data_IF_616452346506
#
_entry.id   IF_616452346506
#
_cell.length_a   1.000
_cell.length_b   1.000
_cell.length_c   1.000
_cell.angle_alpha   90.00
_cell.angle_beta   90.00
_cell.angle_gamma   90.00
#
_symmetry.space_group_name_H-M   'P 1'
#
loop_
_entity.id
_entity.type
_entity.pdbx_description
1 polymer ?
#
# COMPACT_ATOMS: atom_id res chain seq x y z
N UNK A 1 -19.08 -16.48 -10.81
CA UNK A 1 -19.29 -15.20 -12.08
C UNK A 1 -20.73 -14.92 -11.56
N UNK A 2 -20.62 -13.51 -10.83
CA UNK A 2 -21.56 -12.49 -10.19
C UNK A 2 -22.40 -12.18 -11.68
N UNK A 3 -22.99 -12.78 -12.51
CA UNK A 3 -24.24 -12.19 -13.26
C UNK A 3 -25.24 -11.40 -12.58
N UNK A 4 -24.87 -10.20 -11.86
CA UNK A 4 -25.50 -9.10 -11.76
C UNK A 4 -26.09 -8.90 -13.45
N UNK A 5 -26.99 -8.91 -13.90
CA UNK A 5 -27.91 -8.83 -15.26
C UNK A 5 -28.21 -7.70 -15.35
N UNK A 6 -27.17 -6.59 -14.85
CA UNK A 6 -27.93 -5.36 -15.20
C UNK A 6 -27.16 -4.75 -16.53
N UNK A 7 -28.26 -4.45 -17.60
CA UNK A 7 -27.80 -3.78 -18.55
C UNK A 7 -26.39 -2.70 -18.66
N UNK A 8 -25.11 -3.15 -18.96
CA UNK A 8 -24.25 -2.60 -19.55
C UNK A 8 -24.40 -0.84 -20.52
N UNK A 9 -23.54 -0.04 -19.44
CA UNK A 9 -24.22 1.27 -20.11
C UNK A 9 -23.55 1.98 -21.06
N UNK A 10 -23.81 2.74 -22.10
CA UNK A 10 -22.73 3.11 -23.21
C UNK A 10 -21.37 3.05 -23.01
N UNK A 11 -21.04 3.82 -21.49
CA UNK A 11 -19.54 4.09 -20.95
C UNK A 11 -19.16 3.37 -21.24
N UNK A 12 -19.86 1.98 -19.93
CA UNK A 12 -18.77 0.91 -19.85
C UNK A 12 -18.70 -0.45 -21.40
N UNK A 13 -19.54 -0.49 -22.15
CA UNK A 13 -19.52 -0.63 -23.56
C UNK A 13 -18.27 -0.16 -24.52
N UNK A 14 -18.11 1.30 -24.38
CA UNK A 14 -16.94 1.59 -24.81
C UNK A 14 -15.99 1.33 -24.15
N UNK A 15 -15.07 1.53 -22.94
CA UNK A 15 -14.49 1.33 -22.15
C UNK A 15 -13.91 -0.49 -22.29
N UNK A 16 -14.90 -1.35 -21.93
CA UNK A 16 -14.53 -2.79 -22.93
C UNK A 16 -14.06 -2.60 -24.53
N UNK A 17 -13.94 -1.85 -25.16
CA UNK A 17 -13.92 -2.18 -26.56
C UNK A 17 -12.60 -1.14 -26.55
N UNK A 18 -12.26 -0.24 -25.97
CA UNK A 18 -11.22 0.74 -25.61
C UNK A 18 -9.96 -0.21 -24.76
N UNK A 19 -10.64 -0.87 -23.89
CA UNK A 19 -9.56 -2.15 -23.41
C UNK A 19 -8.42 -3.19 -23.95
N UNK A 20 -9.45 -3.50 -25.43
CA UNK A 20 -8.70 -4.31 -26.29
C UNK A 20 -8.24 -3.22 -27.31
N UNK A 21 -9.02 -3.00 -27.71
CA UNK A 21 -8.54 -1.95 -29.19
C UNK A 21 -8.77 -0.33 -28.90
N UNK A 22 -7.35 0.20 -29.01
CA UNK A 22 -7.13 1.95 -29.39
C UNK A 22 -5.70 2.11 -30.02
N UNK A 23 -5.79 3.78 -30.44
CA UNK A 23 -6.68 4.31 -30.52
C UNK A 23 -7.54 3.89 -31.40
N UNK A 24 -9.20 4.36 -31.23
CA UNK A 24 -9.98 4.37 -32.17
C UNK A 24 -10.95 5.93 -31.93
N UNK A 25 -11.53 6.14 -33.63
CA UNK A 25 -12.33 7.45 -33.75
C UNK A 25 -13.75 7.13 -33.23
N UNK A 26 -14.32 7.93 -33.04
CA UNK A 26 -16.11 7.85 -32.61
C UNK A 26 -16.67 6.61 -33.25
N UNK A 27 -16.58 6.77 -34.39
CA UNK A 27 -17.12 5.90 -35.80
C UNK A 27 -16.74 4.69 -35.56
N UNK A 28 -15.39 4.00 -35.83
CA UNK A 28 -14.94 3.03 -35.22
C UNK A 28 -15.51 2.37 -33.82
N UNK A 29 -15.43 2.91 -32.94
CA UNK A 29 -16.25 2.81 -31.54
C UNK A 29 -17.86 2.25 -32.04
N UNK A 30 -18.88 3.29 -32.59
CA UNK A 30 -19.55 3.14 -32.48
C UNK A 30 -20.11 1.73 -33.75
N UNK A 31 -19.34 1.26 -35.05
CA UNK A 31 -19.43 -0.01 -35.58
C UNK A 31 -19.26 -1.22 -34.87
N UNK A 32 -18.09 -0.90 -34.02
CA UNK A 32 -17.48 -2.14 -32.92
C UNK A 32 -18.72 -2.18 -31.79
N UNK A 33 -18.97 -1.59 -31.02
CA UNK A 33 -20.15 -1.36 -30.45
C UNK A 33 -21.83 -2.17 -31.02
N UNK A 34 -21.90 -1.76 -32.11
CA UNK A 34 -23.14 -2.61 -33.44
C UNK A 34 -22.74 -4.04 -32.97
N UNK A 35 -21.46 -3.99 -33.76
CA UNK A 35 -21.32 -5.56 -34.12
C UNK A 35 -21.26 -6.22 -33.08
N UNK A 36 -20.45 -6.42 -31.99
CA UNK A 36 -20.32 -7.04 -30.63
C UNK A 36 -21.23 -6.97 -29.92
N UNK A 37 -22.09 -6.09 -29.87
CA UNK A 37 -22.96 -6.00 -28.40
C UNK A 37 -24.56 -5.41 -28.41
N UNK A 38 -24.96 -6.18 -29.82
CA UNK A 38 -26.04 -5.50 -29.98
C UNK A 38 -26.73 -3.89 -29.97
N UNK A 39 -25.49 -3.17 -29.56
CA UNK A 39 -26.18 -2.11 -29.01
C UNK A 39 -27.21 -1.33 -30.04
N UNK A 40 -28.19 -1.04 -29.26
CA UNK A 40 -29.46 -0.38 -29.65
C UNK A 40 -29.12 1.09 -30.06
N UNK A 41 -28.31 1.89 -29.67
CA UNK A 41 -28.29 3.08 -29.59
C UNK A 41 -27.91 3.72 -30.84
N UNK A 42 -28.02 5.12 -31.23
CA UNK A 42 -27.21 6.07 -32.24
C UNK A 42 -25.67 6.20 -32.18
N UNK A 43 -25.37 6.41 -33.21
CA UNK A 43 -23.91 7.12 -33.28
C UNK A 43 -23.87 8.71 -32.25
N UNK A 44 -25.27 9.54 -32.47
CA UNK A 44 -25.38 10.90 -31.70
C UNK A 44 -24.78 10.13 -30.11
N UNK A 45 -25.29 8.89 -29.15
CA UNK A 45 -25.79 8.84 -28.40
C UNK A 45 -24.08 8.64 -28.02
N UNK A 46 -23.51 8.22 -29.19
CA UNK A 46 -21.95 7.06 -28.38
C UNK A 46 -20.82 8.34 -28.28
N UNK A 47 -21.27 9.33 -29.71
CA UNK A 47 -20.07 10.40 -29.58
C UNK A 47 -20.70 11.30 -28.44
N UNK A 48 -21.96 11.67 -27.76
CA UNK A 48 -22.17 12.07 -26.62
C UNK A 48 -21.62 11.57 -25.76
N UNK A 49 -21.94 10.08 -25.31
CA UNK A 49 -21.03 9.62 -23.97
C UNK A 49 -19.30 9.85 -24.19
N UNK A 50 -19.16 9.73 -25.58
CA UNK A 50 -17.41 9.90 -25.50
C UNK A 50 -17.19 11.15 -25.42
N UNK A 51 -17.85 12.46 -25.39
CA UNK A 51 -17.16 13.69 -24.93
C UNK A 51 -17.54 13.85 -23.73
N UNK A 52 -18.75 12.90 -22.95
CA UNK A 52 -18.64 13.26 -21.14
C UNK A 52 -17.51 12.35 -20.49
N UNK A 53 -16.92 11.46 -21.22
CA UNK A 53 -15.71 10.46 -20.94
C UNK A 53 -14.25 11.14 -21.03
N UNK A 54 -14.45 12.05 -21.63
CA UNK A 54 -13.28 13.13 -22.01
C UNK A 54 -13.43 13.95 -21.10
N UNK A 55 -14.44 14.72 -20.91
CA UNK A 55 -14.49 15.94 -19.83
C UNK A 55 -14.67 15.18 -18.31
N UNK A 56 -14.70 14.34 -18.00
CA UNK A 56 -14.58 13.46 -16.79
C UNK A 56 -13.16 12.80 -16.77
N UNK A 57 -12.24 13.10 -18.18
CA UNK A 57 -10.23 12.56 -17.90
C UNK A 57 -10.87 10.77 -18.02
N UNK A 58 -11.81 10.56 -18.43
CA UNK A 58 -11.81 8.62 -18.32
C UNK A 58 -11.28 8.53 -19.36
N UNK A 59 -10.93 9.34 -20.97
CA UNK A 59 -10.59 9.21 -22.19
C UNK A 59 -10.03 10.44 -22.46
N UNK A 60 -8.59 9.85 -23.48
CA UNK A 60 -7.80 10.86 -23.69
C UNK A 60 -8.08 11.10 -25.36
N UNK A 61 -8.13 12.20 -25.50
CA UNK A 61 -8.38 12.64 -27.49
C UNK A 61 -7.20 12.77 -27.73
N UNK A 62 -6.55 12.02 -28.69
CA UNK A 62 -5.69 12.35 -30.01
C UNK A 62 -5.97 12.68 -31.14
N UNK A 63 -6.10 13.64 -32.16
CA UNK A 63 -6.61 14.45 -33.06
C UNK A 63 -8.07 14.26 -33.33
N UNK A 64 -8.34 12.74 -34.23
CA UNK A 64 -9.51 12.13 -34.04
C UNK A 64 -9.98 10.73 -33.19
N UNK A 65 -9.02 10.41 -33.15
CA UNK A 65 -8.90 9.11 -32.00
C UNK A 65 -8.99 9.05 -30.64
N UNK A 66 -9.87 8.08 -30.00
CA UNK A 66 -9.84 7.89 -28.74
C UNK A 66 -9.40 6.88 -27.56
N UNK A 67 -8.72 6.69 -26.90
CA UNK A 67 -8.13 6.03 -25.76
C UNK A 67 -8.44 5.67 -24.14
N UNK A 68 -8.37 4.88 -23.07
CA UNK A 68 -8.65 5.12 -22.10
C UNK A 68 -7.25 6.16 -21.70
N UNK A 69 -7.58 6.98 -20.64
CA UNK A 69 -6.84 7.77 -19.80
C UNK A 69 -5.70 6.31 -18.86
N UNK A 70 -5.04 6.68 -18.98
CA UNK A 70 -3.95 6.12 -18.26
C UNK A 70 -3.51 6.06 -16.39
N UNK A 71 -3.99 7.62 -16.82
CA UNK A 71 -4.20 8.06 -14.72
C UNK A 71 -5.35 7.67 -14.96
N UNK A 72 -6.52 8.04 -15.30
CA UNK A 72 -7.87 7.45 -14.85
C UNK A 72 -7.63 5.79 -14.61
N UNK A 73 -6.79 4.66 -15.02
CA UNK A 73 -7.35 3.56 -14.81
C UNK A 73 -6.06 3.17 -13.58
N UNK A 74 -5.23 4.11 -13.86
CA UNK A 74 -4.13 3.84 -12.50
C UNK A 74 -4.93 3.97 -11.10
N UNK A 75 -5.93 5.25 -10.82
CA UNK A 75 -6.83 5.31 -10.09
C UNK A 75 -7.78 4.19 -9.68
N UNK A 76 -8.56 3.69 -10.60
CA UNK A 76 -9.38 2.55 -10.27
C UNK A 76 -8.80 1.80 -9.65
N UNK A 77 -7.62 1.11 -10.41
CA UNK A 77 -6.66 0.19 -10.17
C UNK A 77 -6.68 0.49 -8.61
N UNK A 78 -6.35 1.34 -8.38
CA UNK A 78 -5.67 1.61 -6.92
C UNK A 78 -6.61 2.33 -5.95
N UNK A 79 -7.58 2.67 -6.13
CA UNK A 79 -9.48 2.69 -5.46
C UNK A 79 -9.59 0.77 -5.11
N UNK A 80 -9.50 -0.10 -6.05
CA UNK A 80 -10.38 -1.01 -6.00
C UNK A 80 -9.28 -2.10 -5.23
N UNK A 81 -8.19 -2.00 -5.58
CA UNK A 81 -7.15 -2.47 -4.74
C UNK A 81 -7.34 -1.77 -3.14
N UNK A 82 -7.22 -0.82 -2.90
CA UNK A 82 -7.42 -0.04 -1.69
C UNK A 82 -8.81 -1.15 -0.81
N UNK A 83 -10.20 -1.14 -1.51
CA UNK A 83 -10.84 -1.36 -1.12
C UNK A 83 -11.18 -3.13 -0.84
N UNK A 84 -10.36 -3.74 -2.18
CA UNK A 84 -10.22 -4.91 -1.83
C UNK A 84 -9.17 -5.46 -0.41
N UNK A 85 -8.38 -4.71 -0.30
CA UNK A 85 -7.48 -4.80 0.76
C UNK A 85 -8.10 -4.43 2.07
N UNK A 86 -9.11 -3.17 2.30
CA UNK A 86 -9.97 -2.96 3.55
C UNK A 86 -10.32 -4.03 3.71
N UNK A 87 -11.60 -4.47 2.82
CA UNK A 87 -12.91 -5.72 2.46
C UNK A 87 -12.14 -6.58 3.26
N UNK A 88 -10.97 -7.43 2.66
CA UNK A 88 -10.16 -8.96 3.05
C UNK A 88 -9.51 -8.56 4.47
N UNK A 89 -8.72 -7.54 4.91
CA UNK A 89 -8.09 -7.08 5.97
C UNK A 89 -9.49 -6.87 6.94
N UNK A 90 -10.31 -6.10 6.48
CA UNK A 90 -11.33 -6.30 8.02
C UNK A 90 -12.36 -7.60 8.11
N UNK A 91 -12.73 -8.45 6.85
CA UNK A 91 -13.18 -9.58 7.12
C UNK A 91 -12.13 -10.75 7.86
N UNK A 92 -10.53 -10.45 7.82
CA UNK A 92 -9.88 -11.63 8.61
C UNK A 92 -9.52 -10.78 9.81
N UNK A 93 -9.68 -9.80 9.94
CA UNK A 93 -9.44 -8.71 11.34
C UNK A 93 -10.83 -9.46 12.31
N UNK A 94 -10.70 -9.46 13.63
CA UNK A 94 -11.49 -9.19 14.37
C UNK A 94 -11.48 -7.65 15.08
N UNK A 95 -12.25 -7.00 14.63
CA UNK A 95 -12.00 -5.87 15.28
C UNK A 95 -12.71 -6.49 16.89
N UNK A 96 -11.17 -5.74 17.56
CA UNK A 96 -11.71 -6.36 19.08
C UNK A 96 -12.41 -5.23 19.55
N UNK A 97 -12.40 -3.56 19.57
CA UNK A 97 -12.75 -2.39 20.00
C UNK A 97 -12.74 -1.27 19.10
N UNK A 98 -13.83 -0.28 18.88
CA UNK A 98 -13.81 1.01 18.79
C UNK A 98 -15.21 0.60 17.77
N UNK A 99 -15.64 2.24 17.69
CA UNK A 99 -16.96 2.30 16.99
C UNK A 99 -16.11 3.00 15.92
N UNK A 100 -17.04 3.45 14.51
CA UNK A 100 -16.33 3.86 13.17
C UNK A 100 -16.15 5.35 14.15
N UNK A 101 -16.70 6.00 14.51
CA UNK A 101 -15.99 7.40 15.51
C UNK A 101 -14.70 7.30 16.69
N UNK A 102 -14.48 6.16 17.01
CA UNK A 102 -12.82 6.29 18.02
C UNK A 102 -12.05 6.28 17.19
N UNK A 103 -11.28 7.52 17.90
CA UNK A 103 -9.78 7.68 17.39
C UNK A 103 -9.28 6.77 17.62
N UNK A 104 -9.23 5.68 18.31
CA UNK A 104 -8.44 4.18 18.04
C UNK A 104 -9.07 3.28 17.90
N UNK A 105 -9.07 2.07 17.12
CA UNK A 105 -8.94 0.97 16.34
C UNK A 105 -7.51 -0.19 16.24
N UNK A 106 -8.60 -1.25 17.19
CA UNK A 106 -7.46 -2.18 17.68
C UNK A 106 -8.22 -3.53 16.69
N UNK A 107 -6.80 -4.09 15.96
CA UNK A 107 -7.40 -5.26 15.07
C UNK A 107 -6.68 -6.60 15.27
N UNK A 108 -6.88 -7.74 15.09
CA UNK A 108 -6.61 -8.94 15.60
C UNK A 108 -6.29 -9.45 13.58
N UNK A 109 -5.08 -10.37 13.56
CA UNK A 109 -4.62 -10.51 12.40
C UNK A 109 -3.87 -12.20 12.64
N UNK A 110 -4.26 -12.83 11.40
CA UNK A 110 -3.51 -14.20 11.70
C UNK A 110 -2.21 -14.80 11.54
N UNK A 111 -1.43 -13.69 10.83
CA UNK A 111 -0.03 -13.84 10.70
C UNK A 111 0.45 -12.42 9.75
N UNK A 112 1.76 -12.40 10.08
CA UNK A 112 2.50 -11.16 9.60
C UNK A 112 1.97 -10.48 8.22
N UNK A 113 2.26 -11.41 7.02
CA UNK A 113 1.97 -10.82 5.67
C UNK A 113 0.66 -10.19 5.13
N UNK A 114 -1.04 -10.64 6.46
CA UNK A 114 -2.29 -9.78 6.35
C UNK A 114 -1.93 -8.94 7.16
N UNK A 115 -1.51 -8.31 8.07
CA UNK A 115 -0.86 -7.36 8.73
C UNK A 115 0.12 -6.20 7.42
N UNK A 116 0.92 -6.45 7.25
CA UNK A 116 2.03 -5.50 6.58
C UNK A 116 1.60 -5.33 5.14
N UNK A 117 0.20 -5.79 4.07
CA UNK A 117 -0.63 -5.52 3.45
C UNK A 117 -1.47 -4.65 3.78
N UNK A 118 -2.53 -4.76 4.82
CA UNK A 118 -2.94 -3.60 5.32
C UNK A 118 -2.27 -2.76 6.04
N UNK A 119 -1.49 -2.54 6.09
CA UNK A 119 -0.43 -1.54 6.79
C UNK A 119 0.27 -0.72 5.65
N UNK A 120 0.67 -1.61 4.27
CA UNK A 120 1.11 -0.99 3.61
C UNK A 120 -0.08 -0.04 2.50
N UNK A 121 -1.55 -0.51 2.09
CA UNK A 121 -2.36 0.27 2.04
C UNK A 121 -2.84 0.97 2.80
N UNK A 122 -2.97 1.32 4.42
CA UNK A 122 -3.11 2.05 5.60
C UNK A 122 -2.54 3.36 4.91
N UNK A 123 -0.97 3.16 5.30
CA UNK A 123 -0.31 4.28 4.63
C UNK A 123 0.13 5.00 3.43
N UNK A 124 0.00 4.39 2.43
CA UNK A 124 -0.59 4.74 1.40
C UNK A 124 -1.61 5.78 1.02
N UNK A 125 -2.78 5.29 1.77
CA UNK A 125 -3.78 6.29 1.46
C UNK A 125 -3.63 6.95 2.63
N UNK A 126 -2.96 7.33 3.70
CA UNK A 126 -2.79 8.63 5.17
C UNK A 126 -2.09 9.44 4.54
N UNK A 127 -0.65 8.87 3.93
CA UNK A 127 0.78 9.84 3.28
C UNK A 127 0.40 10.72 1.79
N UNK A 128 -0.17 9.47 0.88
CA UNK A 128 -0.95 10.00 -0.80
C UNK A 128 -1.76 11.38 -0.29
N UNK A 129 -2.69 11.21 0.56
CA UNK A 129 -4.10 11.76 0.48
C UNK A 129 -3.34 13.48 1.31
N UNK A 130 -2.53 13.39 2.07
CA UNK A 130 -1.75 14.52 2.56
C UNK A 130 -0.86 15.57 1.73
N UNK A 131 -1.89 16.89 1.77
CA UNK A 131 -0.94 17.63 0.80
C UNK A 131 0.15 18.55 1.61
N UNK A 132 0.96 17.88 2.65
CA UNK A 132 1.89 18.76 3.11
C UNK A 132 2.98 17.55 3.52
N UNK A 133 4.36 17.78 3.42
CA UNK A 133 5.53 17.14 3.75
C UNK A 133 5.14 16.87 4.93
N UNK A 134 5.68 15.61 5.50
CA UNK A 134 6.14 14.72 6.57
C UNK A 134 7.22 14.40 7.13
N UNK A 135 7.03 14.27 8.28
CA UNK A 135 8.24 13.50 8.61
C UNK A 135 7.79 11.82 9.04
N UNK A 136 8.40 10.98 8.70
CA UNK A 136 7.63 9.36 8.80
C UNK A 136 8.76 8.35 9.48
N UNK A 137 7.78 7.88 10.97
CA UNK A 137 8.94 6.80 11.40
C UNK A 137 8.52 5.73 11.72
N UNK A 138 9.50 5.07 11.44
CA UNK A 138 9.20 3.57 11.50
C UNK A 138 10.21 3.09 12.38
N UNK A 139 9.42 2.17 13.71
CA UNK A 139 10.63 1.53 14.60
C UNK A 139 10.50 -0.13 14.52
N UNK A 140 10.79 -1.18 13.89
CA UNK A 140 11.08 -1.99 14.29
C UNK A 140 12.20 -3.06 14.90
N UNK A 141 12.08 -4.67 15.34
CA UNK A 141 13.17 -5.37 15.76
C UNK A 141 14.03 -5.67 14.23
N UNK A 142 13.95 -5.80 13.40
CA UNK A 142 14.30 -6.42 12.42
C UNK A 142 13.81 -6.04 10.86
N UNK A 143 14.94 -5.47 9.81
CA UNK A 143 14.52 -4.99 8.91
C UNK A 143 14.96 -6.33 7.75
N UNK A 144 13.66 -6.58 6.96
CA UNK A 144 13.47 -7.44 6.00
C UNK A 144 12.76 -7.37 4.82
N UNK A 145 12.00 -6.44 4.58
CA UNK A 145 10.92 -5.82 3.52
C UNK A 145 11.52 -6.00 2.75
N UNK A 146 12.83 -5.23 2.21
CA UNK A 146 13.55 -5.26 0.76
C UNK A 146 13.66 -6.20 0.39
N UNK A 147 13.59 -7.40 0.94
CA UNK A 147 14.18 -8.83 0.86
C UNK A 147 13.36 -9.32 -0.55
N UNK A 148 11.83 -9.17 0.04
CA UNK A 148 10.36 -9.49 -0.48
C UNK A 148 10.09 -8.35 -1.32
N UNK A 149 10.21 -7.19 -1.48
CA UNK A 149 9.95 -6.31 -1.95
C UNK A 149 10.21 -5.22 -2.47
N UNK A 150 11.64 -5.64 -3.07
CA UNK A 150 13.05 -4.26 -3.42
C UNK A 150 12.39 -2.77 -4.08
N UNK A 151 11.82 -3.53 -5.19
CA UNK A 151 11.46 -2.46 -6.36
C UNK A 151 10.04 -1.77 -5.83
N UNK A 152 9.29 -2.47 -5.20
CA UNK A 152 8.05 -1.88 -4.69
C UNK A 152 8.55 -0.55 -3.23
N UNK A 153 9.59 -0.89 -2.28
CA UNK A 153 9.97 -0.19 -1.39
C UNK A 153 11.09 0.84 -2.05
N UNK A 154 11.82 0.66 -2.85
CA UNK A 154 12.55 1.27 -3.48
C UNK A 154 11.95 2.35 -4.46
N UNK A 155 10.61 1.87 -4.91
CA UNK A 155 9.80 3.01 -5.64
C UNK A 155 8.55 3.73 -4.39
N UNK A 156 8.32 3.31 -3.33
CA UNK A 156 7.56 4.21 -2.36
C UNK A 156 8.40 5.17 -1.45
N UNK A 157 9.80 4.62 -1.65
CA UNK A 157 10.69 5.78 -0.90
C UNK A 157 11.11 6.82 -1.55
N UNK A 158 11.39 6.49 -3.09
CA UNK A 158 11.23 7.50 -3.89
C UNK A 158 10.30 8.68 -4.16
N UNK A 159 9.05 8.03 -4.52
CA UNK A 159 7.77 8.33 -3.72
C UNK A 159 7.73 9.54 -3.12
N UNK A 160 7.97 9.08 -1.93
CA UNK A 160 8.05 10.07 -0.65
C UNK A 160 8.99 10.96 -0.52
N UNK A 161 9.92 10.62 -1.10
CA UNK A 161 10.81 11.81 -1.92
C UNK A 161 10.48 13.24 -2.53
N UNK A 162 10.30 12.35 -3.77
CA UNK A 162 9.62 13.31 -4.56
C UNK A 162 8.47 14.46 -3.96
N UNK A 163 7.60 13.49 -3.30
CA UNK A 163 6.87 14.72 -2.36
C UNK A 163 6.99 15.42 -1.37
N UNK A 164 8.87 15.63 -0.88
CA UNK A 164 8.99 15.89 -0.11
C UNK A 164 9.36 16.05 1.64
N UNK A 165 8.69 14.46 1.86
CA UNK A 165 8.45 13.43 2.78
C UNK A 165 10.19 13.06 2.75
N UNK A 166 10.28 12.85 4.45
CA UNK A 166 11.17 12.99 5.41
C UNK A 166 11.13 11.22 6.29
N UNK A 167 11.86 10.29 5.41
CA UNK A 167 11.72 8.97 6.12
C UNK A 167 12.71 8.85 7.48
N UNK A 168 12.50 8.01 8.38
CA UNK A 168 13.47 8.21 9.41
C UNK A 168 13.14 6.75 9.89
N UNK A 169 14.13 5.68 10.42
CA UNK A 169 14.08 4.39 11.09
C UNK A 169 14.76 4.29 11.71
N UNK A 170 14.13 3.65 13.03
CA UNK A 170 14.80 2.51 14.24
C UNK A 170 14.83 1.74 14.27
N UNK A 171 16.06 0.78 13.77
CA UNK A 171 15.89 -0.82 13.87
C UNK A 171 16.67 -0.90 15.26
N UNK A 172 15.80 -1.94 16.00
CA UNK A 172 17.04 -2.69 16.90
C UNK A 172 17.91 -3.72 16.46
N UNK A 173 17.47 -4.54 15.87
CA UNK A 173 18.52 -5.49 14.90
C UNK A 173 19.75 -4.43 14.61
N UNK A 174 21.01 -5.31 14.59
CA UNK A 174 21.91 -5.32 14.23
C UNK A 174 22.85 -6.28 13.27
N UNK A 175 21.82 -7.64 12.61
CA UNK A 175 22.21 -8.62 11.56
C UNK A 175 23.21 -8.30 10.82
N UNK A 176 23.56 -9.40 9.97
CA UNK A 176 24.30 -9.09 8.53
C UNK A 176 23.04 -8.59 7.96
N UNK A 177 21.82 -9.02 7.87
CA UNK A 177 20.84 -8.87 6.88
C UNK A 177 20.20 -7.49 7.73
N UNK A 178 20.15 -7.01 8.78
CA UNK A 178 19.89 -5.94 9.25
C UNK A 178 21.05 -4.29 8.60
N UNK A 179 22.02 -4.41 8.38
CA UNK A 179 22.79 -3.61 7.83
C UNK A 179 22.69 -3.68 6.68
N UNK A 180 22.23 -4.66 5.79
CA UNK A 180 22.17 -4.73 4.17
C UNK A 180 20.63 -3.65 3.64
N UNK A 181 19.72 -4.32 4.62
CA UNK A 181 18.46 -3.85 4.21
C UNK A 181 18.79 -1.95 4.44
N UNK A 182 19.29 -1.37 5.89
CA UNK A 182 19.85 0.07 6.40
C UNK A 182 20.89 0.51 5.16
N UNK A 183 21.32 -0.08 4.30
CA UNK A 183 22.90 0.10 3.11
C UNK A 183 21.58 0.51 2.04
N UNK A 184 20.84 -0.25 1.82
CA UNK A 184 19.69 -0.13 0.76
C UNK A 184 18.63 0.99 1.27
N UNK A 185 18.11 1.37 2.82
CA UNK A 185 17.11 2.32 2.72
C UNK A 185 18.09 3.62 2.73
N UNK A 186 19.12 3.86 3.09
CA UNK A 186 19.83 4.91 3.36
C UNK A 186 20.30 5.07 1.62
N UNK A 187 20.42 4.10 0.76
CA UNK A 187 20.59 4.90 -0.41
C UNK A 187 19.65 4.95 -1.06
N UNK A 188 18.26 4.89 -0.85
CA UNK A 188 17.06 5.57 -1.20
C UNK A 188 16.84 6.48 -0.06
N UNK A 189 17.85 7.13 0.46
CA UNK A 189 17.55 8.63 1.78
C UNK A 189 16.52 8.71 2.55
N UNK A 190 16.29 7.36 3.06
CA UNK A 190 16.06 7.21 4.57
C UNK A 190 17.14 7.45 5.34
N UNK A 191 16.59 7.84 6.88
CA UNK A 191 17.66 8.07 7.74
C UNK A 191 17.55 6.99 8.92
N UNK A 192 18.29 5.84 8.84
CA UNK A 192 18.01 4.77 9.39
C UNK A 192 19.31 4.50 10.64
N UNK A 193 18.90 3.88 11.65
CA UNK A 193 20.16 3.97 12.74
C UNK A 193 19.66 2.62 13.25
N UNK A 194 20.52 1.69 13.39
CA UNK A 194 20.69 0.33 13.86
C UNK A 194 21.04 -0.21 15.44
N UNK A 195 20.93 -1.17 15.97
CA UNK A 195 20.76 -1.11 17.21
C UNK A 195 20.42 0.14 18.62
N UNK A 196 19.34 0.31 17.97
CA UNK A 196 18.49 1.39 18.74
C UNK A 196 17.94 1.01 19.95
N UNK A 197 17.93 1.55 21.23
CA UNK A 197 16.99 1.08 22.83
C UNK A 197 15.72 1.60 22.04
N UNK A 198 14.76 0.55 21.61
CA UNK A 198 13.50 0.64 21.58
C UNK A 198 12.73 -0.38 22.26
N UNK A 199 11.53 -0.42 22.49
CA UNK A 199 10.54 -1.33 23.06
C UNK A 199 10.49 -2.77 21.87
N UNK A 200 11.12 -3.69 22.56
CA UNK A 200 10.69 -5.21 21.87
C UNK A 200 9.12 -5.23 21.75
N UNK A 201 8.45 -4.95 22.30
CA UNK A 201 6.97 -5.39 22.80
C UNK A 201 6.00 -5.17 21.81
N UNK A 202 6.18 -4.33 20.69
CA UNK A 202 5.59 -3.41 19.42
C UNK A 202 6.29 -2.96 18.28
N UNK A 203 5.84 -2.97 17.56
CA UNK A 203 6.40 -2.12 16.06
C UNK A 203 6.00 -0.98 16.22
N UNK A 204 6.81 0.21 16.17
CA UNK A 204 5.88 1.69 15.93
C UNK A 204 5.85 1.87 14.19
N UNK A 205 4.56 2.72 13.92
CA UNK A 205 4.70 3.58 12.67
C UNK A 205 4.37 4.63 12.67
N UNK A 206 4.64 5.69 12.62
CA UNK A 206 4.04 7.19 13.02
C UNK A 206 3.73 7.99 11.27
N UNK A 207 3.09 8.22 11.38
CA UNK A 207 2.97 9.26 9.60
C UNK A 207 1.38 9.76 9.71
N UNK A 208 1.62 11.01 9.42
CA UNK A 208 0.56 11.79 9.33
C UNK A 208 -0.09 12.05 10.76
N UNK A 209 -1.26 11.65 11.46
CA UNK A 209 -1.64 11.48 12.80
C UNK A 209 -2.12 10.66 12.79
N UNK A 210 -0.99 9.22 12.79
CA UNK A 210 -1.30 8.32 13.14
C UNK A 210 -0.69 7.84 13.89
N UNK A 211 -0.72 6.80 15.03
CA UNK A 211 0.32 6.32 15.62
C UNK A 211 -0.28 4.62 15.47
N UNK A 212 1.32 3.71 15.27
CA UNK A 212 0.38 2.40 14.90
C UNK A 212 1.08 1.70 15.14
N UNK A 213 1.05 0.69 16.52
CA UNK A 213 1.36 -0.01 17.05
C UNK A 213 1.07 -1.79 17.08
N UNK A 214 2.06 -2.56 16.45
CA UNK A 214 2.13 -3.83 15.70
C UNK A 214 2.75 -4.34 16.93
N UNK A 215 1.94 -5.56 17.72
CA UNK A 215 2.09 -5.95 18.73
C UNK A 215 2.48 -7.74 18.17
N UNK A 216 3.49 -8.08 18.35
CA UNK A 216 4.04 -9.20 17.37
C UNK A 216 3.74 -10.58 18.92
N UNK A 217 3.08 -11.61 18.77
CA UNK A 217 3.84 -12.25 19.84
C UNK A 217 4.84 -13.15 20.00
N UNK A 218 5.70 -13.22 21.12
CA UNK A 218 6.77 -13.59 21.85
C UNK A 218 7.41 -14.66 21.03
N UNK A 219 7.03 -15.53 20.21
CA UNK A 219 7.57 -16.65 19.98
C UNK A 219 7.91 -16.49 18.61
N UNK A 220 7.16 -15.59 17.92
CA UNK A 220 7.35 -15.22 16.71
C UNK A 220 8.28 -13.87 16.15
N UNK A 221 8.64 -13.26 17.47
CA UNK A 221 9.80 -12.74 17.10
C UNK A 221 10.81 -13.66 17.98
N UNK A 222 10.80 -14.24 18.44
CA UNK A 222 11.75 -14.93 19.17
C UNK A 222 12.69 -15.41 18.02
N UNK A 223 11.66 -16.33 17.22
CA UNK A 223 11.98 -17.16 15.95
C UNK A 223 12.48 -16.55 14.90
N UNK A 224 12.23 -14.95 14.76
CA UNK A 224 12.66 -14.45 13.80
C UNK A 224 13.93 -13.63 14.43
N UNK A 225 14.22 -13.17 15.32
CA UNK A 225 15.81 -12.82 15.92
C UNK A 225 16.42 -14.10 15.77
N UNK A 226 16.33 -15.35 16.60
CA UNK A 226 17.14 -16.47 16.25
C UNK A 226 17.56 -16.79 14.90
N UNK A 227 16.45 -16.52 14.16
CA UNK A 227 16.95 -16.69 12.40
C UNK A 227 17.99 -15.79 12.16
N UNK A 228 17.66 -14.56 12.30
CA UNK A 228 18.21 -13.43 11.57
C UNK A 228 19.83 -13.51 12.33
N UNK A 229 19.73 -14.02 13.58
CA UNK A 229 21.27 -13.97 14.09
C UNK A 229 22.12 -15.20 13.78
N UNK A 230 21.54 -16.01 13.16
CA UNK A 230 21.83 -17.54 12.38
C UNK A 230 22.96 -17.26 11.54
N UNK A 231 22.15 -16.23 10.50
CA UNK A 231 22.89 -15.77 9.21
C UNK A 231 23.92 -14.93 9.34
N UNK A 232 25.07 -15.32 8.88
CA UNK A 232 26.76 -14.87 8.56
C UNK A 232 26.31 -13.66 7.51
N UNK A 233 25.61 -14.49 6.17
CA UNK A 233 25.70 -13.66 4.89
C UNK A 233 24.42 -14.27 4.14
N UNK A 234 23.85 -12.52 3.19
CA UNK A 234 22.57 -12.52 2.37
C UNK A 234 22.43 -13.86 1.68
N UNK A 235 23.77 -14.73 0.94
CA UNK A 235 23.43 -16.02 0.69
C UNK A 235 22.94 -16.90 1.34
N UNK A 236 22.69 -16.95 2.42
CA UNK A 236 22.32 -18.07 3.18
C UNK A 236 20.76 -18.46 3.66
N UNK A 237 20.05 -17.01 3.22
CA UNK A 237 19.04 -17.04 3.39
C UNK A 237 18.00 -17.99 2.99
N UNK A 238 17.44 -18.50 3.49
CA UNK A 238 16.33 -19.33 3.71
C UNK A 238 14.93 -18.85 3.26
N UNK A 239 14.54 -18.34 2.22
CA UNK A 239 12.81 -17.53 1.96
C UNK A 239 12.10 -18.19 1.95
N UNK A 240 12.08 -19.16 2.32
CA UNK A 240 10.94 -20.49 2.07
C UNK A 240 10.94 -21.24 3.58
N UNK A 241 12.03 -21.32 4.43
CA UNK A 241 11.57 -21.28 5.92
C UNK A 241 10.93 -19.75 6.71
N UNK A 242 11.58 -19.05 5.73
CA UNK A 242 10.97 -17.61 6.34
C UNK A 242 9.41 -17.26 6.39
N UNK A 243 9.20 -17.70 5.15
CA UNK A 243 7.58 -17.23 4.70
C UNK A 243 6.98 -18.37 5.64
N UNK A 244 6.73 -19.77 5.86
CA UNK A 244 6.21 -20.72 6.02
C UNK A 244 6.43 -20.58 8.05
N UNK A 245 7.56 -20.48 8.51
CA UNK A 245 7.90 -20.59 9.48
C UNK A 245 7.36 -19.00 10.60
N UNK A 246 7.76 -17.45 9.78
CA UNK A 246 7.73 -16.56 10.30
C UNK A 246 6.14 -15.82 9.32
N UNK A 247 6.01 -15.58 8.27
CA UNK A 247 5.53 -15.01 7.92
C UNK A 247 4.05 -15.65 7.30
N UNK A 248 3.90 -16.17 7.02
CA UNK A 248 2.39 -17.34 6.95
C UNK A 248 1.72 -18.04 8.43
N UNK A 249 3.12 -18.04 9.48
CA UNK A 249 2.81 -18.84 10.35
C UNK A 249 1.56 -18.13 11.69
N UNK A 250 0.49 -18.84 11.23
CA UNK A 250 -0.85 -18.75 12.34
C UNK A 250 -0.58 -18.53 13.25
N UNK A 251 -0.99 -17.25 13.62
CA UNK A 251 -0.64 -16.17 15.21
C UNK A 251 -1.51 -15.64 15.42
N UNK A 252 -1.38 -14.66 16.38
CA UNK A 252 -2.65 -13.73 16.87
C UNK A 252 -1.55 -12.21 17.12
N UNK A 253 -1.69 -11.56 15.76
CA UNK A 253 -0.52 -10.31 15.73
C UNK A 253 -1.93 -9.14 16.26
N UNK A 254 -1.92 -8.42 16.85
CA UNK A 254 -2.66 -7.22 17.18
C UNK A 254 -1.60 -5.95 17.13
N UNK A 255 -2.98 -4.69 16.08
CA UNK A 255 -2.45 -3.89 15.34
C UNK A 255 -3.23 -2.96 16.21
N UNK A 256 -2.75 -1.64 17.42
CA UNK A 256 -3.57 -0.72 17.37
C UNK A 256 -3.31 0.42 16.89
N UNK A 257 -4.26 1.31 16.37
CA UNK A 257 -4.15 2.19 15.43
C UNK A 257 -4.68 3.17 16.10
N UNK A 258 -4.36 4.26 16.56
CA UNK A 258 -4.26 5.82 16.79
C UNK A 258 -4.45 7.00 15.93
N UNK A 259 -5.72 7.42 15.65
CA UNK A 259 -5.32 8.72 15.14
C UNK A 259 -5.88 9.37 15.40
N UNK A 260 -4.04 10.33 16.50
CA UNK A 260 -4.13 11.27 17.48
C UNK A 260 -2.95 12.11 16.96
N UNK A 261 -3.73 13.67 16.62
CA UNK A 261 -2.19 14.59 15.97
C UNK A 261 -1.18 14.88 16.93
N UNK A 262 -1.92 14.96 18.24
CA UNK A 262 -0.97 15.55 19.60
C UNK A 262 -0.32 14.53 19.68
N UNK A 263 -0.50 13.33 19.90
CA UNK A 263 0.16 12.26 20.21
C UNK A 263 1.25 11.80 18.97
N UNK A 264 1.06 11.97 18.19
CA UNK A 264 1.74 11.92 16.57
C UNK A 264 3.13 12.77 17.00
N UNK A 265 2.82 14.08 17.42
CA UNK A 265 3.78 15.16 17.11
C UNK A 265 4.69 14.87 18.24
N UNK A 266 4.02 14.69 19.38
CA UNK A 266 5.02 14.06 20.45
C UNK A 266 6.05 12.99 20.72
N UNK A 267 5.65 12.04 20.03
CA UNK A 267 6.09 10.80 19.71
C UNK A 267 7.56 11.12 18.28
N UNK A 268 6.86 11.98 17.47
CA UNK A 268 8.00 12.15 16.42
C UNK A 268 8.98 13.41 17.03
N UNK A 269 9.25 13.93 17.48
CA UNK A 269 9.35 14.96 18.41
C UNK A 269 10.49 13.97 19.24
N UNK A 270 10.45 12.90 19.74
CA UNK A 270 11.46 12.01 21.29
C UNK A 270 11.61 11.02 20.06
N UNK A 271 11.08 10.78 18.78
CA UNK A 271 11.97 9.87 18.06
C UNK A 271 13.02 10.89 17.27
N UNK A 272 12.63 11.78 16.83
CA UNK A 272 13.49 12.44 15.89
C UNK A 272 15.05 12.98 17.24
N UNK A 273 14.53 12.99 17.97
CA UNK A 273 15.84 13.60 19.35
C UNK A 273 16.87 11.95 19.26
N UNK A 274 16.54 11.26 18.79
CA UNK A 274 17.39 9.83 18.78
C UNK A 274 18.22 9.74 17.04
N UNK A 275 18.00 10.81 16.72
CA UNK A 275 18.69 11.38 15.23
C UNK A 275 19.89 12.47 15.30
N UNK A 276 19.50 13.24 16.39
CA UNK A 276 20.11 14.49 16.42
C UNK A 276 21.42 13.73 16.96
N UNK A 277 22.36 13.95 16.87
CA UNK A 277 23.98 13.80 17.50
C UNK A 277 24.40 15.17 18.41
#
# INVERSE_FOLDING_TARGET
MFETKKDSTTKDKIISILGYEWPLSARKIFFLLKKKDQFSGTYQAVYKAIQEMCEDSILKKNKTEYQLNLEWIKKIHDETEMIRVNYYAIQKATILEGNDSSEIKILAFKNWFDVEKYLYYLQKKAILNSNREEEIFFCHSHEWRPMFYLRAEYNWLRKLQTEGHRTYTLCSGNTVIDKKMAEFYTSAGNKIKLGASYSEEFETMIYSDYVINVYIPLELRETLNKYFKSIKSISEIDYVYLIKNVFEKETNIKVVINKDKNLATEIKKQLLSKFRK
#
